data_IF_801830148698
#
_entry.id   IF_801830148698
#
_cell.length_a   1.000
_cell.length_b   1.000
_cell.length_c   1.000
_cell.angle_alpha   90.00
_cell.angle_beta   90.00
_cell.angle_gamma   90.00
#
_symmetry.space_group_name_H-M   'P 1'
#
loop_
_entity.id
_entity.type
_entity.pdbx_description
1 polymer ?
#
# COMPACT_ATOMS: atom_id res chain seq x y z
N UNK A 1 -31.82 22.50 -21.72
CA UNK A 1 -31.59 21.08 -20.75
C UNK A 1 -30.38 21.87 -20.38
N UNK A 2 -30.26 22.45 -19.19
CA UNK A 2 -29.05 22.78 -18.36
C UNK A 2 -28.27 21.91 -18.02
N UNK A 3 -26.71 21.85 -18.31
CA UNK A 3 -25.56 21.04 -17.70
C UNK A 3 -25.59 21.05 -16.00
N UNK A 4 -25.73 19.63 -15.75
CA UNK A 4 -25.00 19.12 -14.76
C UNK A 4 -24.17 19.80 -13.76
N UNK A 5 -24.25 20.55 -12.73
CA UNK A 5 -22.62 21.20 -12.35
C UNK A 5 -21.56 20.07 -11.78
N UNK A 6 -20.51 19.68 -12.06
CA UNK A 6 -19.64 18.81 -11.55
C UNK A 6 -19.08 19.28 -10.41
N UNK A 7 -19.85 19.04 -9.48
CA UNK A 7 -19.35 20.01 -7.93
C UNK A 7 -18.33 18.69 -7.32
N UNK A 8 -17.03 19.66 -7.69
CA UNK A 8 -16.01 18.86 -6.68
C UNK A 8 -15.69 18.50 -5.68
N UNK A 9 -16.31 18.10 -5.09
CA UNK A 9 -16.46 17.50 -3.65
C UNK A 9 -15.12 16.95 -3.36
N UNK A 10 -13.91 17.87 -3.15
CA UNK A 10 -13.18 17.25 -1.50
C UNK A 10 -13.55 16.70 -1.06
N UNK A 11 -13.58 15.17 -0.78
CA UNK A 11 -13.66 14.77 0.41
C UNK A 11 -12.56 14.95 1.37
N UNK A 12 -12.27 15.64 2.48
CA UNK A 12 -11.31 15.37 2.94
C UNK A 12 -11.60 13.63 3.38
N UNK A 13 -10.71 12.69 3.39
CA UNK A 13 -10.65 11.36 3.80
C UNK A 13 -10.36 12.04 5.05
N UNK A 14 -11.41 11.38 6.49
CA UNK A 14 -11.62 11.51 7.26
C UNK A 14 -10.69 9.84 7.55
N UNK A 15 -9.44 10.00 7.73
CA UNK A 15 -8.46 8.96 8.88
C UNK A 15 -9.08 8.38 9.69
N UNK A 16 -9.53 7.55 10.12
CA UNK A 16 -10.16 6.70 11.41
C UNK A 16 -9.14 6.63 12.49
N UNK A 17 -9.01 7.44 13.30
CA UNK A 17 -8.38 7.44 14.32
C UNK A 17 -8.22 6.52 15.27
N UNK A 18 -8.72 5.33 14.91
CA UNK A 18 -8.30 3.91 15.42
C UNK A 18 -7.43 3.37 15.01
N UNK A 19 -7.13 3.20 13.80
CA UNK A 19 -6.30 3.14 12.30
C UNK A 19 -4.84 3.72 12.71
N UNK A 20 -5.26 4.81 12.83
CA UNK A 20 -3.65 5.44 13.21
C UNK A 20 -2.93 5.10 14.77
N UNK A 21 -3.83 4.94 15.78
CA UNK A 21 -3.11 4.45 16.99
C UNK A 21 -2.44 2.67 16.80
N UNK A 22 -3.54 2.14 15.90
CA UNK A 22 -2.44 0.47 15.64
C UNK A 22 -1.12 0.75 14.89
N UNK A 23 -1.05 1.69 14.20
CA UNK A 23 0.10 1.69 13.64
C UNK A 23 1.04 2.35 14.72
N UNK A 24 0.62 3.43 15.22
CA UNK A 24 1.87 4.32 16.31
C UNK A 24 2.18 2.89 17.76
N UNK A 25 1.20 2.00 17.50
CA UNK A 25 1.30 1.50 18.64
C UNK A 25 2.22 0.22 18.27
N UNK A 26 2.36 -0.23 17.19
CA UNK A 26 3.51 -1.55 16.53
C UNK A 26 4.97 -0.52 16.47
N UNK A 27 4.87 0.53 15.77
CA UNK A 27 5.96 1.58 15.47
C UNK A 27 6.73 1.78 17.13
N UNK A 28 5.88 2.47 18.41
CA UNK A 28 6.47 2.60 19.49
C UNK A 28 6.95 1.46 20.02
N UNK A 29 6.51 -0.25 19.52
CA UNK A 29 6.85 -1.22 20.33
C UNK A 29 8.10 -1.89 19.54
N UNK A 30 8.52 -1.24 18.65
CA UNK A 30 9.77 -1.36 17.68
C UNK A 30 10.77 -0.57 18.53
N UNK A 31 10.29 0.16 18.82
CA UNK A 31 11.43 1.07 19.03
C UNK A 31 11.78 0.88 20.12
N UNK A 32 10.72 0.80 20.84
CA UNK A 32 11.20 0.49 22.47
C UNK A 32 11.67 -1.16 22.58
N UNK A 33 11.35 -2.00 21.69
CA UNK A 33 12.20 -3.06 21.75
C UNK A 33 13.71 -2.94 21.37
N UNK A 34 14.02 -2.24 20.49
CA UNK A 34 14.86 -1.92 19.94
C UNK A 34 16.09 -1.16 20.88
N UNK A 35 15.46 0.05 21.11
CA UNK A 35 16.32 0.63 22.47
C UNK A 35 16.79 -0.23 23.30
N UNK A 36 15.68 -1.04 23.86
CA UNK A 36 15.90 -2.00 25.53
C UNK A 36 17.18 -2.99 25.20
N UNK A 37 17.09 -3.45 23.88
CA UNK A 37 18.48 -4.67 23.26
C UNK A 37 19.28 -4.11 22.85
N UNK A 38 19.36 -2.58 22.40
CA UNK A 38 20.09 -1.68 22.84
C UNK A 38 21.34 -0.93 23.70
N UNK A 39 20.26 -0.43 24.78
CA UNK A 39 20.63 -0.28 26.25
C UNK A 39 21.22 -1.74 26.85
N UNK A 40 20.07 -2.98 26.53
CA UNK A 40 21.22 -3.96 27.13
C UNK A 40 22.71 -4.35 26.98
N UNK A 41 22.74 -4.62 25.34
CA UNK A 41 24.57 -4.55 25.14
C UNK A 41 25.46 -3.58 25.09
N UNK A 42 24.69 -2.45 25.59
CA UNK A 42 25.58 -1.07 25.94
C UNK A 42 26.03 -1.47 27.08
N UNK A 43 25.00 -1.49 28.21
CA UNK A 43 25.14 -1.63 29.63
C UNK A 43 26.63 -3.27 29.53
N UNK A 44 25.86 -4.55 29.21
CA UNK A 44 26.80 -5.20 29.14
C UNK A 44 28.25 -4.80 28.91
N UNK A 45 28.24 -4.86 27.63
CA UNK A 45 29.91 -3.68 27.30
C UNK A 45 30.58 -3.23 27.99
N UNK A 46 29.85 -2.15 28.29
CA UNK A 46 30.36 -1.10 29.34
C UNK A 46 30.93 -1.69 30.43
N UNK A 47 29.95 -2.52 31.51
CA UNK A 47 30.24 -3.63 32.44
C UNK A 47 31.50 -4.42 32.36
N UNK A 48 31.40 -5.06 31.37
CA UNK A 48 32.66 -5.64 30.57
C UNK A 48 33.94 -4.73 30.82
N UNK A 49 33.95 -3.70 29.87
CA UNK A 49 35.34 -3.20 29.58
C UNK A 49 35.46 -2.21 31.05
N UNK A 50 34.52 -2.08 32.03
CA UNK A 50 35.09 -1.54 33.09
C UNK A 50 35.63 -1.78 34.20
N UNK A 51 35.40 -3.62 34.25
CA UNK A 51 35.63 -4.38 34.75
C UNK A 51 37.06 -4.94 34.73
N UNK A 52 37.54 -5.18 33.23
CA UNK A 52 38.51 -5.07 32.45
C UNK A 52 39.77 -3.92 32.70
N UNK A 53 39.28 -2.78 32.48
CA UNK A 53 39.99 -1.42 33.20
C UNK A 53 40.16 -1.95 34.64
N UNK A 54 39.06 -1.97 35.52
CA UNK A 54 39.50 -2.40 36.78
C UNK A 54 40.42 -3.09 37.39
N UNK A 55 40.54 -4.49 36.59
CA UNK A 55 41.71 -5.57 36.59
C UNK A 55 42.84 -4.98 35.97
N UNK A 56 43.01 -4.31 35.03
CA UNK A 56 43.95 -4.33 33.99
C UNK A 56 44.78 -2.70 34.68
N UNK A 57 44.03 -1.88 35.28
CA UNK A 57 44.89 -0.33 35.80
C UNK A 57 46.20 -0.77 37.08
N UNK A 58 45.57 -2.33 37.48
CA UNK A 58 46.60 -2.40 38.77
C UNK A 58 48.34 -3.03 37.92
N UNK A 59 48.18 -3.69 36.17
CA UNK A 59 48.92 -4.20 35.95
C UNK A 59 49.74 -3.20 34.68
N UNK A 60 49.86 -1.62 34.94
CA UNK A 60 49.85 -0.46 34.01
C UNK A 60 50.12 -1.01 32.45
N UNK A 61 49.10 -1.84 31.59
CA UNK A 61 48.65 -1.92 30.60
C UNK A 61 47.81 -0.85 30.01
N UNK A 62 47.47 0.33 28.95
CA UNK A 62 47.12 1.46 29.00
C UNK A 62 46.27 2.01 29.39
N UNK A 63 45.94 3.24 28.88
CA UNK A 63 44.83 3.80 30.00
C UNK A 63 43.58 3.64 29.86
N UNK A 64 42.56 3.71 31.33
CA UNK A 64 41.40 2.98 31.10
C UNK A 64 40.33 4.15 30.20
N UNK A 65 41.05 4.98 29.88
CA UNK A 65 40.30 5.75 28.63
C UNK A 65 40.12 5.40 27.58
N UNK A 66 41.53 4.45 27.25
CA UNK A 66 41.16 3.72 26.09
C UNK A 66 40.42 2.79 25.70
N UNK A 67 40.61 1.74 26.69
CA UNK A 67 39.47 0.41 26.87
C UNK A 67 38.77 1.48 26.65
N UNK A 68 37.87 1.89 27.55
CA UNK A 68 36.55 2.74 27.19
C UNK A 68 36.06 3.35 26.45
N UNK A 69 36.88 4.27 25.88
CA UNK A 69 36.81 4.56 24.29
C UNK A 69 36.37 3.90 23.00
N UNK A 70 37.58 2.54 23.06
CA UNK A 70 37.04 1.89 21.98
C UNK A 70 36.05 0.65 22.46
N UNK A 71 35.70 0.02 23.15
CA UNK A 71 34.44 -0.12 23.33
C UNK A 71 33.00 0.66 23.01
N UNK A 72 33.11 2.05 23.57
CA UNK A 72 32.07 3.24 23.01
C UNK A 72 32.36 2.98 21.64
N UNK A 73 33.35 3.82 20.53
CA UNK A 73 33.42 3.51 19.44
C UNK A 73 32.89 2.27 18.62
N UNK A 74 32.87 0.56 19.10
CA UNK A 74 32.59 -0.17 18.46
C UNK A 74 30.69 -0.35 18.80
N UNK A 75 30.86 0.08 19.79
CA UNK A 75 29.13 -0.15 20.27
C UNK A 75 27.92 0.94 19.15
N UNK A 76 28.79 2.10 18.95
CA UNK A 76 28.43 2.95 18.01
C UNK A 76 27.83 2.88 16.77
N UNK A 77 29.54 2.01 15.88
CA UNK A 77 29.51 1.33 14.49
C UNK A 77 28.71 0.10 14.65
N UNK A 78 28.42 -0.21 15.68
CA UNK A 78 27.24 -1.75 15.35
C UNK A 78 25.92 -0.69 15.82
N UNK A 79 25.59 0.34 16.16
CA UNK A 79 24.71 0.78 16.24
C UNK A 79 24.07 1.41 15.11
N UNK A 80 25.42 1.80 14.42
CA UNK A 80 25.18 2.55 13.15
C UNK A 80 24.44 1.54 11.65
N UNK A 81 25.62 0.14 12.33
CA UNK A 81 25.51 -0.53 10.91
C UNK A 81 23.92 -1.13 11.21
N UNK A 82 23.18 -1.82 12.07
CA UNK A 82 21.85 -1.73 12.51
C UNK A 82 20.89 -1.07 11.96
N UNK A 83 20.97 -0.08 12.46
CA UNK A 83 20.16 1.64 12.04
C UNK A 83 19.91 1.22 10.41
N UNK A 84 21.15 1.15 9.53
CA UNK A 84 21.38 1.32 8.54
C UNK A 84 20.64 0.10 7.71
N UNK A 85 20.71 -1.15 8.61
CA UNK A 85 20.72 -2.44 7.76
C UNK A 85 19.23 -2.64 7.94
N UNK A 86 18.89 -1.95 8.93
CA UNK A 86 16.99 -1.47 9.05
C UNK A 86 16.24 -0.62 7.85
N UNK A 87 17.19 0.21 7.81
CA UNK A 87 16.65 1.32 6.96
C UNK A 87 16.73 0.62 5.40
N UNK A 88 17.92 0.02 4.89
CA UNK A 88 17.68 -0.52 3.68
C UNK A 88 16.77 -1.52 3.68
N UNK A 89 16.85 -2.10 4.53
CA UNK A 89 15.61 -3.67 4.94
C UNK A 89 13.94 -3.35 4.40
N UNK A 90 13.95 -2.00 5.20
CA UNK A 90 12.70 -1.12 5.04
C UNK A 90 12.22 -1.24 4.02
N UNK A 91 13.53 -0.39 2.90
CA UNK A 91 13.10 0.24 1.81
C UNK A 91 12.88 -0.60 0.78
N UNK A 92 13.56 -1.71 0.95
CA UNK A 92 14.02 -2.73 -0.47
C UNK A 92 12.11 -3.71 -0.36
N UNK A 93 11.70 -3.51 1.40
CA UNK A 93 10.26 -4.43 1.25
C UNK A 93 9.08 -3.18 0.82
N UNK A 94 9.13 -2.08 1.00
CA UNK A 94 8.46 -0.95 0.38
C UNK A 94 8.63 -1.00 -1.31
N UNK A 95 9.82 -0.86 -1.49
CA UNK A 95 9.84 -1.40 -3.03
C UNK A 95 9.26 -2.32 -3.89
N UNK A 96 9.53 -3.69 -3.01
CA UNK A 96 9.01 -4.81 -3.32
C UNK A 96 7.37 -4.93 -3.55
N UNK A 97 6.92 -4.21 -2.44
CA UNK A 97 5.40 -4.05 -2.56
C UNK A 97 4.83 -3.03 -2.87
N UNK A 98 5.66 -2.12 -3.49
CA UNK A 98 4.94 -0.87 -4.73
C UNK A 98 4.80 -2.13 -5.90
N UNK A 99 6.49 -2.84 -6.29
CA UNK A 99 6.41 -3.50 -7.59
C UNK A 99 5.03 -4.31 -7.46
N UNK A 100 5.10 -5.42 -6.53
CA UNK A 100 3.64 -6.50 -6.24
C UNK A 100 2.29 -5.75 -6.78
N UNK A 101 1.95 -4.60 -6.07
CA UNK A 101 0.78 -4.20 -6.49
C UNK A 101 0.86 -3.27 -7.54
N UNK A 102 1.75 -3.05 -8.33
CA UNK A 102 1.68 -1.95 -9.90
C UNK A 102 1.52 -3.28 -10.78
N UNK A 103 2.61 -4.31 -10.38
CA UNK A 103 2.17 -5.72 -11.35
C UNK A 103 0.88 -6.33 -11.67
N UNK A 104 0.40 -6.17 -10.19
CA UNK A 104 -1.29 -6.53 -9.69
C UNK A 104 -2.17 -5.77 -10.63
N UNK A 105 -1.88 -4.32 -10.80
CA UNK A 105 -2.67 -3.51 -11.22
C UNK A 105 -2.99 -3.32 -12.77
N UNK A 106 -1.60 -3.80 -13.63
CA UNK A 106 -1.30 -4.00 -14.32
C UNK A 106 -1.80 -5.08 -15.03
N UNK A 107 -1.61 -6.32 -14.91
CA UNK A 107 -2.47 -7.37 -14.83
C UNK A 107 -4.02 -7.25 -15.41
N UNK A 108 -4.81 -6.75 -13.98
CA UNK A 108 -6.25 -6.40 -13.81
C UNK A 108 -6.58 -5.40 -15.27
N UNK A 109 -5.52 -4.68 -15.28
CA UNK A 109 -5.81 -3.92 -16.62
C UNK A 109 -5.91 -4.69 -17.67
N UNK A 110 -4.86 -5.73 -18.08
CA UNK A 110 -4.69 -6.32 -19.22
C UNK A 110 -5.78 -7.61 -19.23
N UNK A 111 -6.03 -8.28 -18.14
CA UNK A 111 -7.42 -9.00 -17.94
C UNK A 111 -8.97 -8.34 -18.54
N UNK A 112 -8.80 -6.64 -17.94
CA UNK A 112 -10.11 -5.61 -18.65
C UNK A 112 -9.79 -5.46 -20.17
N UNK A 113 -9.07 -5.58 -20.64
CA UNK A 113 -8.44 -5.59 -21.94
C UNK A 113 -8.99 -6.94 -23.01
N UNK A 114 -8.79 -7.54 -22.11
CA UNK A 114 -9.10 -9.21 -22.94
C UNK A 114 -10.64 -9.19 -22.61
N UNK A 115 -11.47 -8.45 -21.98
CA UNK A 115 -13.15 -8.68 -21.65
C UNK A 115 -13.21 -9.07 -20.06
N UNK A 116 -12.58 -9.68 -19.28
CA UNK A 116 -12.80 -9.91 -17.99
C UNK A 116 -12.60 -8.72 -16.94
N UNK A 117 -14.02 -7.90 -16.46
CA UNK A 117 -14.92 -6.84 -16.11
C UNK A 117 -14.71 -7.73 -14.45
N UNK A 118 -14.69 -9.00 -14.24
CA UNK A 118 -15.01 -9.90 -13.11
C UNK A 118 -14.33 -9.94 -11.95
N UNK A 119 -13.27 -10.21 -12.64
CA UNK A 119 -11.95 -10.89 -11.35
C UNK A 119 -11.38 -9.13 -10.43
N UNK A 120 -11.37 -9.30 -9.32
CA UNK A 120 -11.34 -8.23 -8.44
C UNK A 120 -10.02 -7.54 -8.68
N UNK A 121 -9.16 -6.39 -8.25
CA UNK A 121 -8.13 -5.90 -8.61
C UNK A 121 -7.37 -6.54 -7.32
N UNK A 122 -7.57 -6.25 -6.02
CA UNK A 122 -6.89 -6.82 -4.80
C UNK A 122 -5.60 -6.60 -5.25
N UNK A 123 -4.70 -5.17 -5.44
CA UNK A 123 -3.68 -5.42 -5.21
C UNK A 123 -3.35 -4.69 -3.61
N UNK A 124 -2.28 -5.29 -3.46
CA UNK A 124 -1.95 -5.35 -2.45
C UNK A 124 -0.62 -4.29 -2.20
N UNK A 125 -0.39 -2.96 -1.47
CA UNK A 125 0.57 -2.31 -1.91
C UNK A 125 0.59 -1.28 -0.44
N UNK A 126 0.73 -0.39 -1.19
CA UNK A 126 0.78 1.30 -0.17
C UNK A 126 -0.45 1.82 -0.41
N UNK A 127 -1.32 2.62 0.50
CA UNK A 127 -2.61 3.30 0.25
C UNK A 127 -3.15 3.90 -1.16
N UNK A 128 -2.70 4.37 -2.16
CA UNK A 128 -2.52 4.67 -3.35
C UNK A 128 -2.64 3.63 -3.85
N UNK A 129 -1.79 2.91 -4.30
CA UNK A 129 -2.07 1.79 -4.92
C UNK A 129 -3.49 0.69 -4.83
N UNK A 130 -3.90 0.50 -3.44
CA UNK A 130 -5.22 0.29 -2.95
C UNK A 130 -6.57 1.14 -3.19
N UNK A 131 -5.77 2.36 -3.42
CA UNK A 131 -7.05 3.48 -3.73
C UNK A 131 -7.17 3.05 -5.15
N UNK A 132 -6.44 3.20 -6.04
CA UNK A 132 -6.64 3.27 -7.42
C UNK A 132 -6.89 1.22 -7.98
N UNK A 133 -6.84 0.39 -7.00
CA UNK A 133 -7.23 -0.68 -7.21
C UNK A 133 -8.79 -0.34 -7.15
N UNK A 134 -9.54 0.06 -6.00
CA UNK A 134 -11.17 0.24 -5.64
C UNK A 134 -11.58 1.27 -6.66
N UNK A 135 -10.83 2.06 -7.21
CA UNK A 135 -11.39 2.67 -8.17
C UNK A 135 -11.86 2.36 -9.53
N UNK A 136 -10.89 1.87 -10.23
CA UNK A 136 -10.75 0.63 -11.26
C UNK A 136 -11.76 -0.56 -11.51
N UNK A 137 -11.72 -1.35 -9.88
CA UNK A 137 -13.16 -2.06 -9.86
C UNK A 137 -14.09 -1.78 -9.81
N UNK A 138 -14.87 -0.63 -9.23
CA UNK A 138 -15.73 0.17 -9.15
C UNK A 138 -16.16 0.75 -10.76
N UNK A 139 -15.46 1.15 -11.40
CA UNK A 139 -15.12 1.98 -13.13
C UNK A 139 -15.90 0.06 -13.53
N UNK A 140 -15.34 -0.72 -13.43
CA UNK A 140 -15.58 -2.10 -14.45
C UNK A 140 -16.57 -2.96 -13.69
N UNK A 141 -17.09 -2.36 -12.60
CA UNK A 141 -18.65 -2.60 -11.67
C UNK A 141 -19.42 -2.14 -12.38
N UNK A 142 -19.32 -0.38 -13.17
CA UNK A 142 -20.40 0.11 -13.76
C UNK A 142 -20.24 -0.59 -14.89
N UNK A 143 -19.17 -1.01 -15.51
CA UNK A 143 -19.13 -1.21 -17.23
C UNK A 143 -20.06 -2.30 -17.30
N UNK A 144 -20.09 -3.12 -16.38
CA UNK A 144 -20.64 -4.75 -16.05
C UNK A 144 -22.17 -4.53 -16.11
N UNK A 145 -22.55 -3.54 -14.90
CA UNK A 145 -23.85 -2.74 -14.71
C UNK A 145 -24.35 -2.87 -16.28
N UNK A 146 -23.74 -1.88 -16.75
CA UNK A 146 -24.13 -1.14 -18.30
C UNK A 146 -24.37 -2.37 -19.37
N UNK A 147 -23.80 -3.37 -19.73
CA UNK A 147 -23.42 -4.53 -20.53
C UNK A 147 -24.90 -5.23 -19.70
N UNK A 148 -25.41 -4.85 -18.43
CA UNK A 148 -26.20 -5.89 -18.03
C UNK A 148 -27.87 -4.94 -18.54
N UNK A 149 -27.58 -4.47 -18.64
CA UNK A 149 -28.78 -3.49 -19.09
C UNK A 149 -29.29 -3.45 -20.58
N UNK A 150 -28.21 -3.49 -21.10
CA UNK A 150 -28.02 -3.57 -22.64
C UNK A 150 -28.64 -4.86 -22.98
N UNK A 151 -27.96 -6.37 -22.41
CA UNK A 151 -28.47 -7.88 -22.56
C UNK A 151 -29.93 -7.64 -22.68
N UNK A 152 -30.57 -7.03 -21.24
CA UNK A 152 -32.08 -7.25 -20.43
C UNK A 152 -32.91 -5.85 -21.86
N UNK A 153 -32.20 -4.93 -22.14
CA UNK A 153 -32.91 -4.19 -23.12
C UNK A 153 -33.09 -5.18 -24.89
N UNK A 154 -31.91 -5.38 -24.96
CA UNK A 154 -31.79 -6.63 -26.64
C UNK A 154 -32.74 -7.69 -26.36
N UNK A 155 -32.90 -8.40 -24.68
CA UNK A 155 -33.89 -9.76 -24.41
C UNK A 155 -35.16 -9.39 -24.69
N UNK A 156 -35.91 -8.13 -24.04
CA UNK A 156 -36.84 -7.28 -24.24
C UNK A 156 -37.32 -7.33 -25.94
N UNK A 157 -36.33 -6.54 -26.69
CA UNK A 157 -36.94 -6.12 -28.07
C UNK A 157 -36.66 -7.51 -28.50
N UNK A 158 -36.30 -8.63 -28.69
CA UNK A 158 -36.30 -9.89 -29.11
C UNK A 158 -37.88 -10.58 -28.78
N UNK A 159 -38.11 -10.46 -27.57
CA UNK A 159 -39.40 -10.88 -27.08
C UNK A 159 -41.04 -10.65 -26.97
N UNK A 160 -40.71 -9.10 -27.21
CA UNK A 160 -41.74 -8.05 -27.32
C UNK A 160 -42.89 -8.21 -28.96
N UNK A 161 -43.97 -7.99 -28.50
CA UNK A 161 -44.32 -7.57 -29.63
C UNK A 161 -44.58 -5.90 -29.91
N UNK A 162 -43.29 -5.20 -30.66
CA UNK A 162 -43.55 -4.11 -31.26
C UNK A 162 -44.06 -3.22 -32.22
N UNK A 163 -44.59 -1.72 -32.26
CA UNK A 163 -44.68 -1.79 -33.13
C UNK A 163 -43.67 -1.73 -34.36
N UNK A 164 -43.31 -1.43 -35.29
CA UNK A 164 -42.30 -0.85 -36.31
C UNK A 164 -41.23 0.48 -35.89
N UNK A 165 -42.48 1.42 -35.07
CA UNK A 165 -41.46 2.62 -35.17
C UNK A 165 -41.47 2.29 -33.51
N UNK A 166 -42.29 1.76 -32.51
CA UNK A 166 -41.48 1.53 -31.14
C UNK A 166 -39.87 1.13 -31.16
N UNK A 167 -40.15 -0.13 -32.19
CA UNK A 167 -38.60 -0.99 -31.92
C UNK A 167 -37.44 -0.36 -32.65
N UNK A 168 -37.88 1.15 -33.54
CA UNK A 168 -36.63 1.49 -34.42
C UNK A 168 -36.42 2.30 -33.23
N UNK A 169 -37.16 3.44 -32.55
CA UNK A 169 -36.59 4.31 -31.62
C UNK A 169 -35.65 3.65 -30.76
N UNK A 170 -36.12 2.09 -29.94
CA UNK A 170 -35.67 1.66 -28.85
C UNK A 170 -34.47 1.13 -29.58
N UNK A 171 -34.09 0.22 -30.53
CA UNK A 171 -33.30 0.41 -31.38
C UNK A 171 -32.09 1.15 -31.66
N UNK A 172 -32.31 2.64 -32.21
CA UNK A 172 -31.41 3.74 -32.20
C UNK A 172 -30.71 4.16 -31.02
N UNK A 173 -31.99 3.92 -29.84
CA UNK A 173 -30.84 3.81 -28.24
C UNK A 173 -29.94 2.85 -27.72
N UNK A 174 -30.74 2.34 -28.18
CA UNK A 174 -29.66 1.14 -27.65
C UNK A 174 -28.20 1.05 -28.66
N UNK A 175 -28.29 1.26 -29.67
CA UNK A 175 -27.01 1.55 -30.58
C UNK A 175 -26.32 2.87 -29.86
N UNK A 176 -26.53 3.79 -29.54
CA UNK A 176 -26.14 4.42 -28.61
C UNK A 176 -25.35 4.40 -27.42
N UNK A 177 -25.72 3.88 -26.52
CA UNK A 177 -25.71 3.30 -25.59
C UNK A 177 -24.71 2.41 -25.52
N UNK A 178 -24.68 1.24 -26.74
CA UNK A 178 -23.49 0.29 -26.86
C UNK A 178 -22.09 0.97 -27.28
N UNK A 179 -22.36 2.52 -28.13
CA UNK A 179 -21.12 2.90 -28.57
C UNK A 179 -20.66 3.89 -27.09
N UNK A 180 -21.61 3.67 -26.45
CA UNK A 180 -20.60 4.78 -24.94
C UNK A 180 -19.83 3.65 -23.90
N UNK A 181 -20.13 2.32 -24.49
CA UNK A 181 -19.63 1.25 -23.39
C UNK A 181 -17.89 0.93 -24.80
N UNK A 182 -17.82 0.88 -26.02
CA UNK A 182 -17.02 0.38 -26.61
C UNK A 182 -16.84 1.75 -27.57
N UNK A 183 -16.18 2.75 -27.41
CA UNK A 183 -15.46 3.86 -28.13
C UNK A 183 -14.56 3.64 -29.36
#
# INVERSE_FOLDING_TARGET
>A
MSPLPYQNRRRTVLVNPRLQVGTALVFSAVVLLGGALFAWVLYRGSREALWDASLQGHFRVGTPYEIVSRQMVRQLAVLFAAVTAAAVAAFVLLVLRIRDGMARLTEVLRMSGKGDLSSPANAPGLREVTIFGTQLDAVRSHTLGQIGEIREEVGVLRKGPFSPEEFQLRWVRLKVAIGRIVP
#
